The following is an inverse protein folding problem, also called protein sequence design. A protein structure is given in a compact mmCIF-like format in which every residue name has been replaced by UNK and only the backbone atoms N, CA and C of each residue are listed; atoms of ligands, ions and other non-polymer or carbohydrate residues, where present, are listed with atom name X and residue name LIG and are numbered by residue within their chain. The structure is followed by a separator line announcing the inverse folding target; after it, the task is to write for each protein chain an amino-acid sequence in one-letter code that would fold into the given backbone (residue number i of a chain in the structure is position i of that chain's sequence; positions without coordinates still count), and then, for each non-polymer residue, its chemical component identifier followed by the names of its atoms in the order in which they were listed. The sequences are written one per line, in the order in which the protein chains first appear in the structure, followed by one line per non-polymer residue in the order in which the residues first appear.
data_IF_652531700969
#
_entry.id   IF_652531700969
#
_cell.length_a   1.000
_cell.length_b   1.000
_cell.length_c   1.000
_cell.angle_alpha   90.00
_cell.angle_beta   90.00
_cell.angle_gamma   90.00
#
_symmetry.space_group_name_H-M   'P 1'
#
loop_
_entity.id
_entity.type
_entity.pdbx_description
1 polymer ?
#
# COMPACT_ATOMS: atom_id res chain seq x y z
N UNK A 1 36.19 7.37 9.90
CA UNK A 1 35.42 8.31 9.54
C UNK A 1 35.29 9.37 10.13
N UNK A 2 35.22 10.66 9.47
CA UNK A 2 34.94 11.77 9.92
C UNK A 2 34.11 12.06 10.92
N UNK A 3 34.71 13.03 12.09
CA UNK A 3 33.88 13.74 12.94
C UNK A 3 32.65 14.51 12.33
N UNK A 4 31.67 15.10 13.30
CA UNK A 4 30.79 16.29 12.71
C UNK A 4 31.73 17.14 12.93
N UNK A 5 32.98 17.79 13.21
CA UNK A 5 33.52 18.59 13.18
C UNK A 5 34.42 19.48 12.28
N UNK A 6 34.93 17.78 11.69
CA UNK A 6 35.00 17.90 10.28
C UNK A 6 34.28 18.45 9.28
N UNK A 7 33.42 17.82 9.38
CA UNK A 7 31.96 18.38 8.20
C UNK A 7 31.69 19.74 8.68
N UNK A 8 31.95 20.70 9.68
CA UNK A 8 31.45 21.86 9.93
C UNK A 8 32.72 22.55 9.43
N UNK A 9 34.04 22.06 9.34
CA UNK A 9 34.89 23.10 8.94
C UNK A 9 34.80 22.42 7.59
N UNK A 10 34.76 21.82 7.24
CA UNK A 10 34.53 21.86 5.28
C UNK A 10 33.63 22.41 4.92
N UNK A 11 32.41 22.66 5.51
CA UNK A 11 31.48 23.02 4.80
C UNK A 11 32.06 25.14 4.91
N UNK A 12 32.80 25.54 6.00
CA UNK A 12 32.86 26.44 6.31
C UNK A 12 34.21 26.93 5.25
N UNK A 13 35.23 26.06 4.87
CA UNK A 13 35.89 26.27 3.64
C UNK A 13 35.57 26.18 2.66
N UNK A 14 34.43 25.64 1.92
CA UNK A 14 33.54 26.03 0.76
C UNK A 14 32.71 26.69 0.92
N UNK A 15 32.34 27.59 1.96
CA UNK A 15 31.60 28.61 1.88
C UNK A 15 31.76 29.52 0.67
N UNK A 16 30.40 29.75 -0.29
CA UNK A 16 30.70 31.02 -1.09
C UNK A 16 31.37 30.48 -2.28
N UNK A 17 32.13 29.12 -2.45
CA UNK A 17 32.41 28.66 -4.02
C UNK A 17 31.19 28.20 -4.35
N UNK A 18 31.70 27.78 -5.56
CA UNK A 18 30.53 26.89 -6.71
C UNK A 18 29.73 26.11 -6.22
N UNK A 19 28.32 25.96 -6.34
CA UNK A 19 27.77 24.50 -5.88
C UNK A 19 28.67 23.15 -6.46
N UNK A 20 29.31 23.22 -7.30
CA UNK A 20 30.08 21.44 -7.31
C UNK A 20 30.70 21.46 -6.45
N UNK A 21 31.18 22.29 -5.22
CA UNK A 21 32.29 21.87 -4.55
C UNK A 21 31.87 21.38 -3.00
N UNK A 22 30.18 21.30 -2.95
CA UNK A 22 29.37 20.43 -2.30
C UNK A 22 29.90 18.51 -2.24
N UNK A 23 30.11 18.31 -3.64
CA UNK A 23 30.34 16.65 -3.71
C UNK A 23 31.66 16.71 -2.75
N UNK A 24 32.56 17.38 -1.91
CA UNK A 24 33.46 17.13 -1.28
C UNK A 24 32.49 16.57 -0.11
N UNK A 25 31.60 17.04 0.44
CA UNK A 25 30.85 16.46 1.53
C UNK A 25 30.52 14.97 1.61
N UNK A 26 30.45 14.39 0.50
CA UNK A 26 29.89 13.23 0.25
C UNK A 26 30.98 12.13 1.54
N UNK A 27 30.26 11.54 2.29
CA UNK A 27 30.84 10.45 3.38
C UNK A 27 30.27 10.40 4.84
N UNK A 28 30.67 9.63 5.00
CA UNK A 28 30.18 9.52 7.04
C UNK A 28 30.56 10.30 8.05
N UNK A 29 29.72 10.49 9.07
CA UNK A 29 30.50 11.64 9.98
C UNK A 29 29.85 11.39 11.25
N UNK A 30 29.92 10.70 12.48
CA UNK A 30 29.91 10.70 13.62
C UNK A 30 29.55 11.87 14.18
N UNK A 31 28.45 12.21 14.59
CA UNK A 31 27.45 12.82 15.82
C UNK A 31 27.83 12.16 17.22
N UNK A 32 27.38 12.81 18.20
CA UNK A 32 27.24 12.71 19.44
C UNK A 32 26.50 11.45 19.96
N UNK A 33 25.36 10.72 19.04
CA UNK A 33 24.27 10.22 18.80
C UNK A 33 24.58 9.07 17.90
N UNK A 34 24.27 9.63 16.91
CA UNK A 34 24.43 8.92 15.54
C UNK A 34 25.27 9.21 14.72
N UNK A 35 25.45 8.23 13.07
CA UNK A 35 26.33 8.76 12.13
C UNK A 35 25.39 9.31 11.05
N UNK A 36 25.53 10.55 10.51
CA UNK A 36 25.49 10.81 9.25
C UNK A 36 26.17 10.57 8.27
N UNK A 37 25.26 10.13 7.08
CA UNK A 37 25.83 9.72 6.20
C UNK A 37 25.15 10.73 4.86
N UNK A 38 26.16 11.59 4.18
CA UNK A 38 25.63 11.91 3.07
C UNK A 38 26.08 11.14 1.87
N UNK A 39 24.70 10.66 1.29
CA UNK A 39 25.77 9.33 0.47
C UNK A 39 25.49 9.59 -1.33
N UNK A 40 24.66 10.89 -1.30
CA UNK A 40 24.43 11.61 -2.96
C UNK A 40 24.39 13.28 -2.32
N UNK A 41 25.16 14.13 -3.14
CA UNK A 41 25.15 15.34 -3.17
C UNK A 41 24.30 15.51 -4.56
N UNK A 42 23.47 16.18 -4.67
CA UNK A 42 22.86 17.20 -5.78
C UNK A 42 23.71 17.74 -6.54
N UNK A 43 23.64 17.65 -8.30
CA UNK A 43 24.20 19.06 -8.70
C UNK A 43 23.98 20.26 -9.15
N UNK A 44 22.90 21.09 -8.46
CA UNK A 44 22.61 22.17 -8.98
C UNK A 44 21.45 22.62 -8.08
N UNK A 45 21.46 23.25 -7.31
CA UNK A 45 20.38 23.69 -6.22
C UNK A 45 18.67 23.43 -6.88
N UNK A 46 18.82 23.54 -8.03
CA UNK A 46 17.30 22.98 -8.69
C UNK A 46 17.29 21.48 -9.23
N UNK A 47 18.15 20.78 -9.05
CA UNK A 47 18.43 19.26 -9.13
C UNK A 47 17.54 18.41 -8.42
N UNK A 48 17.37 17.25 -8.30
CA UNK A 48 16.92 16.16 -7.05
C UNK A 48 17.44 16.33 -6.03
N UNK A 49 17.05 16.80 -4.82
CA UNK A 49 17.78 16.81 -3.77
C UNK A 49 18.63 15.49 -3.04
N UNK A 50 19.82 16.15 -2.09
CA UNK A 50 20.56 15.19 -1.87
C UNK A 50 19.78 14.12 -1.23
N UNK A 51 20.31 13.09 -1.67
CA UNK A 51 20.40 11.84 -0.41
C UNK A 51 21.32 11.80 0.84
N UNK A 52 20.21 11.51 2.13
CA UNK A 52 21.08 11.62 3.63
C UNK A 52 20.35 10.48 4.09
N UNK A 53 21.48 9.57 5.00
CA UNK A 53 21.13 8.65 6.17
C UNK A 53 21.42 8.57 7.37
N UNK A 54 20.85 8.54 8.37
CA UNK A 54 21.25 8.46 9.47
C UNK A 54 21.12 7.34 10.13
N UNK A 55 22.14 6.55 11.05
CA UNK A 55 22.61 5.42 11.23
C UNK A 55 22.60 5.32 12.58
N UNK A 56 21.78 4.94 13.58
CA UNK A 56 21.88 5.12 14.77
C UNK A 56 21.98 3.20 15.37
N UNK A 57 23.05 2.92 16.54
CA UNK A 57 23.22 2.10 17.40
C UNK A 57 22.13 1.55 17.98
N UNK A 58 21.86 -0.15 18.07
CA UNK A 58 20.58 -0.47 18.69
C UNK A 58 20.53 -0.18 19.94
N UNK A 59 21.64 -0.23 20.31
CA UNK A 59 21.85 0.10 22.30
C UNK A 59 21.40 1.81 22.65
N UNK A 60 21.51 2.09 21.74
CA UNK A 60 21.35 3.95 22.10
C UNK A 60 20.01 4.03 21.52
N UNK A 61 19.77 3.98 20.60
CA UNK A 61 18.17 3.86 19.96
C UNK A 61 17.21 3.46 21.00
N UNK A 62 17.76 2.00 22.00
CA UNK A 62 16.92 1.99 23.06
C UNK A 62 15.76 1.18 22.80
N UNK A 63 15.18 0.86 21.46
CA UNK A 63 13.92 0.20 21.59
C UNK A 63 13.78 -1.61 21.95
N UNK A 64 12.74 -1.65 23.06
CA UNK A 64 13.11 -3.08 23.43
C UNK A 64 12.39 -3.74 22.06
N UNK A 65 13.45 -5.53 22.29
CA UNK A 65 13.11 -6.52 21.26
C UNK A 65 11.92 -6.51 20.80
N UNK A 66 11.19 -6.85 22.08
CA UNK A 66 9.60 -7.27 21.90
C UNK A 66 8.84 -6.45 20.95
N UNK A 67 9.05 -5.50 20.68
CA UNK A 67 8.40 -4.54 19.52
C UNK A 67 9.03 -4.67 18.14
N UNK A 68 9.75 -5.70 17.71
CA UNK A 68 10.65 -5.60 16.56
C UNK A 68 11.02 -7.24 16.13
N UNK A 69 10.70 -7.91 17.29
CA UNK A 69 10.80 -9.20 17.19
C UNK A 69 10.44 -10.18 15.76
N UNK A 70 9.32 -9.85 15.56
CA UNK A 70 8.27 -10.60 14.65
C UNK A 70 8.52 -9.26 13.49
N UNK A 71 8.52 -9.74 12.06
CA UNK A 71 8.46 -8.88 11.01
C UNK A 71 7.14 -7.83 11.11
N UNK A 72 5.91 -8.24 11.37
CA UNK A 72 5.30 -7.26 11.26
C UNK A 72 4.96 -6.21 12.07
N UNK A 73 5.44 -6.48 13.60
CA UNK A 73 5.26 -5.62 14.68
C UNK A 73 6.69 -4.79 14.07
N UNK A 74 7.92 -5.15 13.12
CA UNK A 74 8.75 -4.22 12.57
C UNK A 74 8.39 -3.35 11.76
N UNK A 75 7.89 -3.78 10.99
CA UNK A 75 7.33 -3.27 9.91
C UNK A 75 6.32 -1.64 10.58
N UNK A 76 5.40 -1.95 11.67
CA UNK A 76 4.70 -1.49 12.23
C UNK A 76 5.34 -0.20 12.78
N UNK A 77 6.34 -0.81 13.95
CA UNK A 77 7.42 0.13 14.08
C UNK A 77 8.12 1.31 13.32
N UNK A 78 8.28 0.43 12.33
CA UNK A 78 9.10 1.30 11.41
C UNK A 78 8.23 2.55 10.28
N UNK A 79 6.67 2.10 10.38
CA UNK A 79 5.98 2.86 9.53
C UNK A 79 5.79 3.56 10.54
N UNK A 80 5.13 3.84 11.91
CA UNK A 80 5.46 4.78 12.95
C UNK A 80 6.23 5.60 13.44
N UNK A 81 7.54 5.42 13.04
CA UNK A 81 8.85 5.95 13.47
C UNK A 81 8.61 7.11 12.03
N UNK A 82 8.68 6.38 11.05
CA UNK A 82 8.63 7.44 9.51
C UNK A 82 7.63 8.56 9.73
N UNK A 83 6.16 8.61 10.12
CA UNK A 83 5.36 9.36 10.21
C UNK A 83 5.86 10.38 11.59
N UNK A 84 6.46 9.66 12.54
CA UNK A 84 7.11 10.74 13.63
C UNK A 84 7.71 11.67 13.23
N UNK A 85 8.89 10.85 12.30
CA UNK A 85 10.08 11.81 12.03
C UNK A 85 9.47 12.87 10.63
N UNK A 86 8.64 12.32 9.73
CA UNK A 86 8.08 13.41 8.75
C UNK A 86 7.20 14.29 9.70
N UNK A 87 6.87 14.76 10.26
CA UNK A 87 5.87 15.58 11.42
C UNK A 87 6.81 16.43 11.76
N UNK A 88 7.88 15.53 12.58
CA UNK A 88 8.74 16.89 13.23
C UNK A 88 10.17 17.26 12.10
N UNK A 89 10.50 16.97 10.75
CA UNK A 89 11.33 17.84 9.70
C UNK A 89 10.46 18.46 9.03
N UNK A 90 9.15 18.57 9.03
CA UNK A 90 8.10 19.17 8.02
C UNK A 90 8.17 20.59 9.12
N UNK A 91 8.72 20.89 10.60
CA UNK A 91 8.47 21.79 10.96
C UNK A 91 9.38 22.78 10.65
N UNK A 92 10.73 22.40 9.96
CA UNK A 92 12.06 22.75 9.53
C UNK A 92 12.21 22.89 8.14
N UNK A 93 11.05 22.23 7.02
CA UNK A 93 11.01 21.53 5.54
C UNK A 93 11.20 23.90 5.37
N UNK A 94 11.95 23.94 4.36
CA UNK A 94 12.27 25.35 4.01
C UNK A 94 12.45 26.55 4.83
N UNK A 95 12.92 26.28 6.03
CA UNK A 95 13.29 27.29 6.63
C UNK A 95 14.81 27.95 6.35
N UNK A 96 15.56 26.73 6.45
CA UNK A 96 16.81 27.03 5.72
C UNK A 96 16.89 27.09 4.42
N UNK A 97 17.37 28.88 4.20
CA UNK A 97 17.01 29.71 2.97
C UNK A 97 17.86 29.47 1.80
N UNK A 98 17.11 29.55 0.33
CA UNK A 98 18.17 29.78 -0.61
C UNK A 98 17.54 29.37 -1.88
N UNK A 99 18.23 29.11 -2.84
CA UNK A 99 17.40 29.00 -4.08
C UNK A 99 16.93 27.37 -4.37
N UNK A 100 16.09 27.67 -5.22
CA UNK A 100 15.61 26.31 -6.05
C UNK A 100 14.79 25.94 -5.10
N UNK A 101 15.63 23.98 -4.76
CA UNK A 101 15.15 23.29 -3.19
C UNK A 101 16.32 23.49 -2.01
N UNK A 102 16.69 24.65 -2.08
CA UNK A 102 17.24 24.87 -0.63
C UNK A 102 16.57 25.25 0.40
N UNK A 103 17.34 23.99 1.35
CA UNK A 103 16.71 23.68 2.86
C UNK A 103 14.71 22.46 2.64
N UNK A 104 14.91 22.24 1.84
CA UNK A 104 14.20 21.01 1.48
C UNK A 104 14.77 19.57 2.60
N UNK A 105 13.82 19.52 3.40
CA UNK A 105 14.18 18.69 4.36
C UNK A 105 12.50 17.55 3.90
N UNK A 106 12.90 16.05 3.29
CA UNK A 106 11.93 15.03 3.14
C UNK A 106 12.23 14.08 3.45
N UNK A 107 10.59 13.50 3.88
CA UNK A 107 11.09 11.79 4.38
C UNK A 107 9.54 10.96 3.20
N UNK A 108 9.63 9.87 2.96
CA UNK A 108 7.87 9.46 2.99
C UNK A 108 7.53 9.90 3.41
N UNK A 109 5.96 10.29 2.99
CA UNK A 109 4.68 10.99 3.06
C UNK A 109 3.68 9.85 2.92
N UNK A 110 3.53 9.10 4.75
CA UNK A 110 2.24 8.25 4.97
C UNK A 110 0.92 8.32 4.56
N UNK A 111 0.75 7.35 3.51
CA UNK A 111 -1.07 7.24 3.94
C UNK A 111 -1.50 6.67 4.58
N UNK A 112 -2.55 6.09 4.77
CA UNK A 112 -3.37 5.36 5.81
C UNK A 112 -2.77 3.96 5.91
N UNK A 113 -2.63 3.28 5.22
CA UNK A 113 -1.73 1.81 5.03
C UNK A 113 -0.39 1.48 5.71
N UNK A 114 0.03 1.13 6.58
CA UNK A 114 1.20 0.47 7.34
C UNK A 114 2.08 -0.16 5.63
N UNK A 115 2.90 0.55 5.38
CA UNK A 115 4.05 -0.22 4.48
C UNK A 115 5.39 -0.65 4.82
N UNK A 116 5.86 -1.47 4.70
CA UNK A 116 7.39 -1.69 4.80
C UNK A 116 8.19 -0.87 3.59
N UNK A 117 8.50 0.39 3.84
CA UNK A 117 9.55 1.28 3.41
C UNK A 117 11.12 0.61 3.38
N UNK A 118 11.92 1.80 2.62
CA UNK A 118 13.44 1.99 3.09
C UNK A 118 12.97 3.12 4.03
N UNK A 119 12.87 4.10 4.04
CA UNK A 119 12.82 5.43 4.62
C UNK A 119 13.49 5.15 5.90
N UNK A 120 12.91 3.88 6.99
CA UNK A 120 13.22 3.50 7.97
C UNK A 120 13.33 1.88 8.23
N UNK A 121 14.23 1.90 8.73
CA UNK A 121 14.76 -0.02 8.75
C UNK A 121 15.30 0.18 10.18
N UNK A 122 14.74 -1.27 11.01
CA UNK A 122 15.10 -1.46 12.11
C UNK A 122 16.00 -3.19 11.91
N UNK A 123 17.17 -3.11 11.84
CA UNK A 123 17.77 -4.62 11.88
C UNK A 123 17.71 -5.56 13.09
N UNK A 124 16.69 -6.21 12.16
CA UNK A 124 16.31 -7.39 13.71
C UNK A 124 16.75 -8.25 14.70
N UNK A 125 18.39 -8.11 14.06
CA UNK A 125 19.34 -8.44 15.21
C UNK A 125 19.75 -7.86 16.29
N UNK A 126 20.27 -6.50 16.19
CA UNK A 126 20.32 -5.79 17.34
C UNK A 126 19.61 -4.13 17.66
N UNK A 127 18.24 -3.76 16.92
CA UNK A 127 17.66 -3.04 16.67
C UNK A 127 18.55 -1.57 16.58
N UNK A 128 19.22 -1.67 15.79
CA UNK A 128 20.05 -0.62 14.52
C UNK A 128 18.94 -0.19 14.10
N UNK A 129 19.04 1.05 13.60
CA UNK A 129 17.91 2.39 13.29
C UNK A 129 18.76 2.54 12.14
N UNK A 130 18.25 2.71 10.71
CA UNK A 130 18.68 3.31 9.56
C UNK A 130 17.57 4.24 8.83
N UNK A 131 17.77 4.99 8.59
CA UNK A 131 16.77 6.46 7.99
C UNK A 131 17.55 7.07 6.89
N UNK A 132 16.27 7.56 6.15
CA UNK A 132 16.76 7.82 4.62
C UNK A 132 15.81 9.07 4.36
N UNK A 133 16.35 10.01 3.74
CA UNK A 133 16.10 11.48 3.61
C UNK A 133 16.37 11.68 2.56
N UNK A 134 16.15 12.86 1.85
CA UNK A 134 16.25 14.16 0.90
C UNK A 134 16.99 15.23 1.35
N UNK A 135 17.65 16.30 1.57
CA UNK A 135 18.13 17.12 1.98
C UNK A 135 18.22 17.96 0.72
N UNK A 136 17.96 19.06 0.45
CA UNK A 136 17.96 20.45 -0.46
C UNK A 136 19.53 21.34 0.16
N UNK A 137 20.38 21.02 -0.29
CA UNK A 137 21.38 21.79 0.02
C UNK A 137 21.86 23.39 -0.31
N UNK A 138 21.74 23.95 0.45
CA UNK A 138 21.50 25.67 0.31
C UNK A 138 22.46 25.89 -0.51
N UNK A 139 21.74 27.16 -1.26
CA UNK A 139 22.62 28.29 -2.33
C UNK A 139 22.42 29.37 -2.11
N UNK A 140 22.69 30.24 -2.49
CA UNK A 140 22.07 31.90 -3.36
C UNK A 140 22.47 31.63 -4.67
N UNK A 141 21.51 31.45 -5.42
CA UNK A 141 21.84 31.38 -7.04
C UNK A 141 22.29 30.50 -7.09
N UNK A 142 24.01 29.71 -7.72
CA UNK A 142 24.52 28.85 -7.75
C UNK A 142 26.29 29.02 -6.71
N UNK A 143 25.66 29.64 -5.56
CA UNK A 143 26.91 29.95 -5.08
C UNK A 143 26.42 29.40 -3.26
N UNK A 144 27.18 28.18 -2.78
CA UNK A 144 27.31 27.75 -1.48
C UNK A 144 26.76 28.67 -0.68
N UNK A 145 25.94 28.45 0.26
CA UNK A 145 25.49 28.91 1.20
C UNK A 145 25.49 27.67 2.59
N UNK A 146 26.85 28.09 3.10
CA UNK A 146 27.06 26.24 3.99
C UNK A 146 26.29 26.82 5.62
N UNK A 147 26.17 28.51 5.86
CA UNK A 147 26.18 28.60 6.84
C UNK A 147 24.29 27.86 7.29
N UNK A 148 23.27 28.01 6.10
CA UNK A 148 22.00 27.25 6.34
C UNK A 148 22.36 26.09 6.26
N UNK A 149 23.19 25.20 5.45
CA UNK A 149 23.35 23.57 5.84
C UNK A 149 23.77 23.12 7.49
N UNK A 150 24.60 24.30 7.84
CA UNK A 150 25.13 23.95 9.17
C UNK A 150 23.81 23.90 9.93
N UNK A 151 23.29 25.02 9.60
CA UNK A 151 21.78 25.01 10.49
C UNK A 151 21.40 23.59 10.43
N UNK A 152 20.44 23.09 8.93
CA UNK A 152 20.31 21.94 8.63
C UNK A 152 21.17 20.90 9.41
N UNK A 153 22.15 20.90 9.76
CA UNK A 153 22.79 19.21 10.29
C UNK A 153 23.09 19.19 11.56
N UNK A 154 23.14 20.52 12.20
CA UNK A 154 23.50 20.93 13.30
C UNK A 154 22.84 21.28 14.39
N UNK A 155 21.45 21.84 14.08
CA UNK A 155 20.49 22.38 14.63
C UNK A 155 18.91 21.54 14.20
N UNK A 156 18.49 21.59 13.02
CA UNK A 156 17.49 21.11 12.74
C UNK A 156 17.16 19.39 13.29
N UNK A 157 18.65 18.89 12.59
CA UNK A 157 18.11 17.13 12.17
C UNK A 157 18.61 16.27 13.64
N UNK A 158 19.17 17.29 14.29
CA UNK A 158 19.76 16.43 15.99
C UNK A 158 18.45 16.45 16.57
N UNK A 159 17.49 17.88 16.76
CA UNK A 159 16.49 17.79 17.70
C UNK A 159 15.41 16.47 16.62
N UNK A 160 15.32 16.80 15.50
CA UNK A 160 14.05 15.99 15.02
C UNK A 160 14.65 14.21 15.25
N UNK A 161 15.92 13.58 15.14
CA UNK A 161 16.84 12.60 15.33
C UNK A 161 16.30 12.21 16.57
N UNK A 162 16.36 13.17 17.95
CA UNK A 162 16.48 12.79 18.73
C UNK A 162 15.59 12.62 19.53
N UNK A 163 14.19 13.07 18.93
CA UNK A 163 12.79 13.52 19.04
C UNK A 163 11.83 12.25 18.74
N UNK A 164 12.59 11.43 17.85
CA UNK A 164 11.85 10.45 16.44
C UNK A 164 12.48 8.98 16.91
N UNK A 165 13.83 8.52 17.34
CA UNK A 165 14.51 7.65 17.14
C UNK A 165 14.87 6.74 18.54
N UNK A 166 14.80 7.84 19.77
CA UNK A 166 15.16 7.26 20.61
C UNK A 166 14.12 6.96 21.68
N UNK A 167 14.27 5.42 22.09
CA UNK A 167 12.65 4.80 22.70
C UNK A 167 12.47 5.75 24.39
N UNK A 168 13.51 6.36 25.18
CA UNK A 168 13.71 7.08 26.04
C UNK A 168 12.36 8.21 25.70
N UNK A 169 12.80 8.82 24.51
CA UNK A 169 12.07 10.45 24.18
C UNK A 169 10.94 10.06 23.42
N UNK A 170 10.76 9.01 22.84
CA UNK A 170 9.64 8.40 22.42
C UNK A 170 8.25 8.33 22.81
N UNK A 171 7.14 8.68 22.67
CA UNK A 171 5.57 8.35 23.11
C UNK A 171 5.53 6.92 22.94
N UNK A 172 6.04 6.62 24.31
CA UNK A 172 6.23 4.76 24.48
C UNK A 172 4.62 4.01 23.97
N UNK A 173 3.92 4.94 24.99
CA UNK A 173 2.16 4.56 25.28
C UNK A 173 1.80 4.18 23.55
N UNK A 174 2.17 5.53 22.77
CA UNK A 174 1.39 5.31 21.15
C UNK A 174 1.86 4.44 20.37
N UNK A 175 3.98 3.99 20.88
CA UNK A 175 4.25 3.14 20.21
C UNK A 175 3.33 1.15 20.58
N UNK A 176 3.60 0.92 21.77
CA UNK A 176 2.91 0.21 22.56
C UNK A 176 1.50 0.19 21.54
N UNK A 177 0.65 0.84 21.64
CA UNK A 177 -0.78 0.89 20.81
C UNK A 177 -0.26 0.68 19.71
N UNK A 178 0.32 0.99 18.59
CA UNK A 178 0.88 0.24 17.08
C UNK A 178 1.25 -0.86 17.29
N UNK A 179 1.58 -1.70 18.36
CA UNK A 179 2.22 -2.94 18.33
C UNK A 179 1.43 -3.58 18.49
N UNK A 180 0.57 -3.15 19.55
CA UNK A 180 -1.01 -4.04 20.18
C UNK A 180 -1.87 -4.03 18.92
N UNK A 181 -2.27 -3.07 17.98
CA UNK A 181 -3.12 -3.07 17.17
C UNK A 181 -2.30 -4.15 15.62
N UNK A 182 -1.06 -3.93 15.63
CA UNK A 182 -0.06 -4.90 14.91
C UNK A 182 -0.52 -6.32 14.70
N UNK A 183 -0.63 -6.54 16.05
CA UNK A 183 -0.62 -7.70 16.49
C UNK A 183 -2.64 -8.35 16.48
N UNK A 184 -3.10 -7.60 16.62
CA UNK A 184 -4.75 -7.79 16.62
C UNK A 184 -5.00 -7.86 15.31
N UNK A 185 -4.58 -6.87 14.32
CA UNK A 185 -4.59 -7.36 12.76
C UNK A 185 -3.61 -8.86 12.19
N UNK A 186 -2.96 -8.78 12.55
CA UNK A 186 -2.40 -10.69 12.35
C UNK A 186 -3.05 -11.72 12.66
N UNK A 187 -3.39 -11.71 13.76
CA UNK A 187 -4.23 -12.46 14.08
C UNK A 187 -5.64 -12.71 13.52
N UNK A 188 -6.36 -11.57 12.50
CA UNK A 188 -7.19 -11.31 11.77
C UNK A 188 -6.57 -12.00 10.76
N UNK A 189 -5.92 -12.10 10.35
CA UNK A 189 -5.34 -12.50 8.96
C UNK A 189 -5.02 -14.13 8.67
N UNK A 190 -4.79 -14.98 10.44
CA UNK A 190 -4.16 -15.92 10.62
C UNK A 190 -5.70 -16.57 10.44
N UNK A 191 -6.90 -16.07 11.44
CA UNK A 191 -8.07 -16.61 11.51
C UNK A 191 -8.97 -16.78 10.12
N UNK A 192 -8.85 -15.69 8.91
CA UNK A 192 -9.97 -15.75 7.84
C UNK A 192 -8.95 -17.07 7.02
N UNK A 193 -7.90 -17.17 7.36
CA UNK A 193 -7.00 -18.45 6.30
C UNK A 193 -7.74 -19.61 6.97
N UNK A 194 -7.68 -19.59 8.42
CA UNK A 194 -8.17 -20.73 9.68
C UNK A 194 -9.35 -21.09 8.79
N UNK A 195 -10.53 -19.95 9.09
CA UNK A 195 -11.72 -20.17 8.68
C UNK A 195 -12.19 -20.48 7.13
N UNK A 196 -11.80 -20.33 6.49
CA UNK A 196 -11.86 -20.55 4.95
C UNK A 196 -12.26 -19.36 4.28
N UNK A 197 -12.31 -18.40 4.80
CA UNK A 197 -12.49 -16.85 4.54
C UNK A 197 -11.70 -16.05 4.11
N UNK A 198 -11.95 -15.36 2.87
CA UNK A 198 -11.72 -14.86 2.07
C UNK A 198 -11.07 -13.02 2.28
N UNK A 199 -11.97 -12.57 3.38
CA UNK A 199 -12.05 -11.10 3.88
C UNK A 199 -12.71 -11.02 5.22
N UNK A 200 -12.48 -10.17 6.15
CA UNK A 200 -13.34 -9.85 7.23
C UNK A 200 -13.24 -8.29 7.13
N UNK A 201 -14.62 -7.92 7.43
CA UNK A 201 -15.13 -6.57 7.71
C UNK A 201 -15.71 -6.15 9.11
N UNK A 202 -15.28 -5.78 10.23
CA UNK A 202 -15.51 -5.38 11.24
C UNK A 202 -16.71 -4.72 11.21
N UNK A 203 -17.53 -4.79 12.57
CA UNK A 203 -18.65 -3.82 13.17
C UNK A 203 -18.32 -2.63 13.50
N UNK A 204 -18.72 -1.67 13.34
CA UNK A 204 -18.52 -0.02 13.40
C UNK A 204 -17.04 0.45 12.24
N UNK A 205 -16.50 -0.47 11.34
CA UNK A 205 -15.55 0.36 10.61
C UNK A 205 -16.43 1.31 9.53
N UNK A 206 -15.66 3.04 9.59
CA UNK A 206 -15.61 3.17 8.78
C UNK A 206 -14.74 3.35 7.10
N UNK A 207 -15.84 3.07 6.04
CA UNK A 207 -15.66 2.59 5.05
C UNK A 207 -15.16 3.69 4.03
N UNK A 208 -16.31 4.69 3.94
CA UNK A 208 -16.33 5.57 3.02
C UNK A 208 -15.08 6.96 3.44
N UNK A 209 -14.65 7.26 2.31
CA UNK A 209 -13.69 8.45 2.20
C UNK A 209 -14.26 9.67 1.96
N UNK A 210 -13.24 10.41 3.03
CA UNK A 210 -13.55 12.02 2.61
C UNK A 210 -13.69 12.82 1.17
N UNK A 211 -13.43 11.98 0.04
CA UNK A 211 -13.58 12.18 -1.37
C UNK A 211 -12.81 11.00 -2.24
N UNK A 212 -13.09 11.33 -3.44
CA UNK A 212 -12.15 10.25 -4.48
C UNK A 212 -10.63 10.72 -4.38
N UNK A 213 -10.02 11.33 -4.55
CA UNK A 213 -8.58 11.57 -4.38
C UNK A 213 -8.35 11.78 -2.55
N UNK A 214 -8.77 11.85 -1.49
CA UNK A 214 -8.63 11.60 -0.15
C UNK A 214 -8.51 9.89 0.40
N UNK A 215 -7.46 9.59 1.08
CA UNK A 215 -7.29 7.99 1.33
C UNK A 215 -7.95 8.32 3.33
N UNK A 216 -8.46 9.78 4.12
CA UNK A 216 -8.78 10.01 4.72
C UNK A 216 -10.14 9.30 5.24
N UNK A 217 -10.53 9.06 6.23
CA UNK A 217 -11.99 8.51 6.27
C UNK A 217 -13.32 9.88 6.45
N UNK A 218 -14.10 9.70 6.32
CA UNK A 218 -15.07 9.90 6.28
C UNK A 218 -15.89 10.48 7.41
N UNK A 219 -15.70 11.71 7.85
CA UNK A 219 -15.88 11.75 9.12
C UNK A 219 -17.35 11.58 10.06
N UNK A 220 -18.77 11.24 9.27
CA UNK A 220 -19.82 11.13 9.34
C UNK A 220 -20.24 9.97 8.28
N UNK A 221 -19.58 9.21 8.16
CA UNK A 221 -19.13 8.14 7.68
C UNK A 221 -20.19 6.95 8.33
N UNK A 222 -21.29 6.25 7.46
CA UNK A 222 -22.60 5.42 8.45
C UNK A 222 -21.70 3.88 8.60
N UNK A 223 -21.37 3.44 10.37
CA UNK A 223 -20.62 2.89 10.30
C UNK A 223 -20.65 1.17 9.71
N UNK A 224 -20.12 0.27 9.62
CA UNK A 224 -20.18 -0.85 9.07
C UNK A 224 -21.12 -1.76 9.64
N UNK A 225 -22.25 -2.80 9.27
CA UNK A 225 -22.87 -3.52 10.18
C UNK A 225 -22.54 -4.75 9.30
N UNK A 226 -22.45 -5.91 9.58
CA UNK A 226 -22.46 -7.38 9.31
C UNK A 226 -23.96 -7.92 8.76
N UNK A 227 -24.61 -8.11 8.02
CA UNK A 227 -25.31 -9.58 7.88
C UNK A 227 -25.19 -10.41 8.90
N UNK A 228 -26.48 -10.63 9.48
CA UNK A 228 -26.24 -11.66 10.78
C UNK A 228 -25.73 -13.68 10.08
N UNK A 229 -25.91 -13.52 8.49
CA UNK A 229 -25.55 -14.77 7.97
C UNK A 229 -23.92 -14.82 7.64
N UNK A 230 -23.61 -14.04 7.90
CA UNK A 230 -22.63 -13.61 7.46
C UNK A 230 -21.50 -13.07 9.02
N UNK A 231 -22.29 -12.73 9.98
CA UNK A 231 -21.20 -12.61 11.28
C UNK A 231 -20.47 -13.16 12.07
N UNK A 232 -19.23 -13.43 12.13
CA UNK A 232 -18.29 -14.29 12.49
C UNK A 232 -17.88 -12.88 14.10
N UNK A 233 -17.46 -13.78 14.79
CA UNK A 233 -16.96 -13.22 16.14
C UNK A 233 -15.30 -13.70 15.75
N UNK A 234 -14.57 -12.45 16.05
CA UNK A 234 -12.51 -12.80 16.37
C UNK A 234 -12.46 -12.51 17.53
N UNK A 235 -11.60 -13.20 18.12
CA UNK A 235 -10.94 -13.23 19.62
C UNK A 235 -9.76 -12.46 19.39
N UNK A 236 -9.82 -11.30 19.58
CA UNK A 236 -8.27 -10.54 19.45
C UNK A 236 -7.55 -10.23 20.79
N UNK A 237 -6.01 -10.77 20.64
CA UNK A 237 -5.28 -10.34 21.88
C UNK A 237 -5.59 -8.98 23.15
N UNK A 238 -5.44 -8.00 22.32
CA UNK A 238 -5.20 -6.59 23.23
C UNK A 238 -6.88 -6.13 22.76
N UNK A 239 -7.71 -6.06 21.96
CA UNK A 239 -9.02 -5.52 21.61
C UNK A 239 -10.06 -6.46 21.76
N UNK A 240 -9.98 -7.51 22.37
CA UNK A 240 -11.13 -8.71 22.77
C UNK A 240 -11.59 -8.99 21.84
N UNK A 241 -12.87 -9.63 22.04
CA UNK A 241 -14.01 -9.77 21.56
C UNK A 241 -14.36 -8.79 20.17
N UNK A 242 -14.45 -9.02 18.90
CA UNK A 242 -15.07 -8.27 17.72
C UNK A 242 -16.35 -8.66 17.08
N UNK A 243 -17.00 -8.63 16.50
CA UNK A 243 -17.47 -8.74 15.35
C UNK A 243 -17.70 -8.64 13.92
N UNK A 244 -17.92 -9.07 13.17
CA UNK A 244 -18.05 -8.42 11.53
C UNK A 244 -18.41 -9.64 10.60
N UNK A 245 -18.40 -8.74 9.27
CA UNK A 245 -19.04 -10.16 8.40
C UNK A 245 -17.25 -10.59 7.64
N UNK A 246 -17.74 -12.07 7.95
CA UNK A 246 -16.94 -12.97 6.93
C UNK A 246 -17.00 -12.90 5.88
N UNK A 247 -16.32 -12.97 5.09
CA UNK A 247 -16.62 -13.61 3.37
C UNK A 247 -16.29 -14.49 3.08
N UNK A 248 -16.93 -15.59 2.91
CA UNK A 248 -16.52 -16.89 2.53
C UNK A 248 -15.41 -17.20 1.49
N UNK A 249 -14.42 -17.97 1.40
CA UNK A 249 -13.78 -18.25 0.12
C UNK A 249 -15.00 -18.77 -0.81
N UNK A 250 -14.81 -18.89 -2.07
CA UNK A 250 -15.38 -18.83 -3.35
C UNK A 250 -15.66 -17.80 -4.43
N UNK A 251 -16.90 -17.51 -4.56
CA UNK A 251 -17.17 -16.85 -5.88
C UNK A 251 -19.03 -15.54 -4.84
N UNK A 252 -18.04 -14.92 -4.21
CA UNK A 252 -19.26 -13.72 -4.01
C UNK A 252 -19.19 -12.53 -4.94
N UNK A 253 -20.33 -12.86 -5.33
CA UNK A 253 -21.49 -11.48 -5.57
C UNK A 253 -21.61 -9.76 -4.64
N UNK A 254 -21.20 -8.99 -4.71
CA UNK A 254 -21.69 -7.61 -4.38
C UNK A 254 -22.92 -6.73 -5.49
N UNK A 255 -24.00 -7.19 -5.19
CA UNK A 255 -25.08 -6.17 -5.88
C UNK A 255 -25.66 -5.35 -5.07
N UNK A 256 -26.44 -4.55 -5.53
CA UNK A 256 -27.53 -3.39 -5.28
C UNK A 256 -27.61 -2.21 -6.34
N UNK A 257 -27.94 -1.59 -6.26
CA UNK A 257 -28.22 0.34 -7.32
C UNK A 257 -27.44 0.75 -7.30
N UNK A 258 -27.00 1.63 -8.11
CA UNK A 258 -26.03 2.71 -7.81
C UNK A 258 -25.77 3.33 -6.80
N UNK A 259 -24.55 4.06 -5.98
CA UNK A 259 -24.24 5.18 -4.93
C UNK A 259 -24.87 4.47 -3.52
N UNK A 260 -25.17 2.95 -3.85
CA UNK A 260 -25.21 2.26 -2.32
C UNK A 260 -24.04 1.86 -1.50
N UNK A 261 -22.99 2.12 -2.13
CA UNK A 261 -21.91 1.53 -1.82
C UNK A 261 -21.13 0.06 -1.46
N UNK A 262 -21.55 -0.32 -2.89
CA UNK A 262 -21.22 -1.26 -3.17
C UNK A 262 -19.40 -0.81 -4.01
N UNK A 263 -19.07 -0.34 -4.78
CA UNK A 263 -17.45 -0.01 -4.65
C UNK A 263 -16.86 0.28 -3.58
N UNK A 264 -17.83 1.25 -2.54
CA UNK A 264 -16.99 1.70 -1.59
C UNK A 264 -16.43 0.60 -0.44
N UNK A 265 -17.48 -0.73 -0.42
CA UNK A 265 -16.66 -2.12 0.11
C UNK A 265 -15.95 -2.74 -0.42
N UNK A 266 -15.90 -2.67 -1.77
CA UNK A 266 -14.95 -3.43 -2.58
C UNK A 266 -13.44 -2.59 -2.92
N UNK A 267 -13.42 -0.82 -2.21
CA UNK A 267 -12.20 -0.42 -2.28
C UNK A 267 -11.67 -0.68 -1.02
N UNK A 268 -12.58 -1.08 -0.21
CA UNK A 268 -11.95 -1.13 1.49
C UNK A 268 -11.24 -2.44 1.31
N UNK A 269 -11.98 -3.63 0.82
CA UNK A 269 -11.31 -4.68 0.67
C UNK A 269 -10.03 -4.73 0.01
N UNK A 270 -9.90 -3.68 -1.24
CA UNK A 270 -8.82 -3.68 -2.19
C UNK A 270 -7.57 -3.37 -1.26
N UNK A 271 -8.13 -2.80 -0.37
CA UNK A 271 -6.55 -1.88 1.07
C UNK A 271 -6.68 -2.98 2.05
N UNK A 272 -7.72 -3.82 2.29
CA UNK A 272 -7.50 -4.91 2.97
C UNK A 272 -6.38 -5.31 3.31
N UNK A 273 -5.55 -5.74 2.44
CA UNK A 273 -3.88 -6.42 1.82
C UNK A 273 -3.16 -6.07 2.82
N UNK A 274 -3.18 -4.28 3.17
CA UNK A 274 -2.58 -3.94 4.13
C UNK A 274 -3.11 -3.72 5.25
N UNK A 275 -2.25 -3.48 6.72
CA UNK A 275 -2.40 -2.93 7.66
C UNK A 275 -2.60 -1.28 7.72
N UNK A 276 -3.64 -0.86 8.59
CA UNK A 276 -4.54 0.35 8.63
C UNK A 276 -3.67 1.10 9.70
N UNK A 277 -3.31 2.40 10.01
CA UNK A 277 -3.25 2.90 11.44
C UNK A 277 -4.93 2.65 12.05
N UNK A 278 -4.18 3.05 13.26
CA UNK A 278 -5.56 3.29 14.23
C UNK A 278 -5.86 5.04 14.02
N UNK A 279 -7.14 4.74 13.69
CA UNK A 279 -8.10 6.02 13.65
C UNK A 279 -8.61 6.03 12.19
N UNK A 280 -8.57 5.43 11.55
CA UNK A 280 -8.38 5.10 9.87
C UNK A 280 -10.03 4.57 9.79
N UNK A 281 -10.50 4.06 10.60
CA UNK A 281 -11.85 3.04 10.35
C UNK A 281 -11.96 2.06 9.57
N UNK A 282 -10.64 2.17 9.15
CA UNK A 282 -10.39 0.16 8.47
C UNK A 282 -9.27 -0.67 8.96
N UNK A 283 -9.27 -0.39 10.06
CA UNK A 283 -7.89 -0.98 11.06
C UNK A 283 -8.48 -2.37 10.97
N UNK A 284 -9.63 -2.86 11.08
CA UNK A 284 -9.93 -4.37 11.35
C UNK A 284 -11.17 -5.03 9.61
N UNK A 285 -10.52 -3.75 9.02
CA UNK A 285 -10.85 -4.68 7.13
C UNK A 285 -10.18 -5.31 6.51
N UNK A 286 -9.68 -6.51 6.69
CA UNK A 286 -8.52 -7.04 6.64
C UNK A 286 -9.37 -8.39 5.34
N UNK A 287 -8.30 -8.20 4.27
CA UNK A 287 -8.77 -9.09 2.84
C UNK A 287 -7.42 -10.14 2.86
N UNK A 288 -7.55 -11.34 2.15
CA UNK A 288 -6.46 -12.06 2.05
C UNK A 288 -5.18 -11.22 1.24
N UNK A 289 -3.80 -11.53 2.09
CA UNK A 289 -2.91 -10.70 1.62
C UNK A 289 -1.92 -10.93 0.05
N UNK A 290 -2.56 -11.64 -0.49
CA UNK A 290 -2.54 -12.31 -2.34
C UNK A 290 -3.54 -11.55 -2.84
N UNK A 291 -4.27 -10.50 -2.58
CA UNK A 291 -5.44 -10.45 -3.28
C UNK A 291 -5.39 -9.31 -4.36
N UNK A 292 -5.54 -9.31 -5.61
CA UNK A 292 -5.59 -8.42 -6.44
C UNK A 292 -6.79 -7.99 -7.06
N UNK A 293 -6.80 -6.46 -7.34
CA UNK A 293 -7.82 -5.83 -8.56
C UNK A 293 -7.61 -6.19 -9.49
N UNK A 294 -8.64 -6.89 -10.52
CA UNK A 294 -8.40 -7.28 -11.43
C UNK A 294 -9.21 -6.07 -12.55
N UNK A 295 -9.46 -5.46 -13.35
CA UNK A 295 -9.79 -4.59 -14.39
C UNK A 295 -9.05 -4.80 -16.01
N UNK A 296 -9.72 -4.08 -16.75
CA UNK A 296 -9.37 -3.51 -18.07
C UNK A 296 -8.53 -3.04 -18.24
N UNK A 297 -7.34 -2.57 -19.24
CA UNK A 297 -6.25 -2.14 -19.11
C UNK A 297 -5.96 -1.42 -20.28
N UNK A 298 -6.56 -0.79 -21.57
CA UNK A 298 -6.64 -0.44 -22.79
C UNK A 298 -5.37 -0.18 -23.25
N UNK A 299 -4.56 -0.49 -23.77
CA UNK A 299 -2.97 -0.27 -24.22
C UNK A 299 -1.99 -0.45 -24.13
N UNK A 300 -2.21 -1.13 -22.51
CA UNK A 300 -0.73 -2.22 -21.70
C UNK A 300 -0.26 -3.22 -22.77
N UNK A 301 1.04 -3.25 -22.51
CA UNK A 301 1.87 -3.76 -22.90
C UNK A 301 1.84 -5.44 -22.09
N UNK A 302 1.38 -6.81 -23.48
CA UNK A 302 1.86 -8.09 -22.47
C UNK A 302 2.80 -8.73 -23.31
N UNK A 303 3.91 -9.62 -22.67
CA UNK A 303 5.10 -10.14 -22.87
C UNK A 303 4.79 -11.29 -22.31
N UNK A 304 5.16 -12.78 -23.22
CA UNK A 304 4.78 -13.92 -23.26
C UNK A 304 4.35 -14.09 -21.98
N UNK A 305 2.77 -14.06 -22.17
CA UNK A 305 1.82 -14.36 -21.17
C UNK A 305 0.69 -15.22 -22.17
N UNK A 306 0.52 -16.96 -21.45
CA UNK A 306 -0.09 -17.51 -21.97
C UNK A 306 -1.73 -17.23 -21.53
N UNK A 307 -2.63 -16.97 -22.49
CA UNK A 307 -3.86 -16.26 -22.67
C UNK A 307 -4.90 -16.86 -22.87
N UNK A 308 -4.42 -18.26 -23.14
CA UNK A 308 -4.81 -19.60 -24.05
C UNK A 308 -6.35 -19.80 -23.46
N UNK A 309 -6.19 -19.58 -21.83
CA UNK A 309 -7.28 -20.27 -20.96
C UNK A 309 -8.46 -19.41 -21.24
N UNK A 310 -8.63 -18.15 -21.73
CA UNK A 310 -9.54 -17.48 -22.48
C UNK A 310 -9.60 -16.57 -23.84
N UNK A 311 -8.29 -16.86 -24.05
CA UNK A 311 -8.48 -16.60 -25.78
C UNK A 311 -7.82 -17.11 -26.30
N UNK A 312 -8.35 -17.47 -27.16
CA UNK A 312 -8.11 -18.60 -28.65
C UNK A 312 -8.44 -18.36 -29.74
N UNK A 313 -7.86 -19.05 -30.63
CA UNK A 313 -8.53 -18.61 -32.32
C UNK A 313 -8.16 -17.07 -32.61
N UNK A 314 -7.29 -16.57 -32.53
CA UNK A 314 -7.55 -15.11 -32.58
C UNK A 314 -7.44 -15.10 -34.22
N UNK A 315 -8.35 -13.93 -35.15
CA UNK A 315 -8.25 -14.02 -36.61
C UNK A 315 -6.97 -13.82 -37.17
N UNK A 316 -6.17 -13.05 -36.44
CA UNK A 316 -5.11 -12.52 -37.06
C UNK A 316 -3.95 -13.90 -37.00
N UNK A 317 -4.33 -15.16 -35.95
CA UNK A 317 -3.43 -16.36 -35.86
C UNK A 317 -2.07 -15.86 -35.46
N UNK A 318 -2.23 -14.95 -34.26
CA UNK A 318 -1.50 -14.79 -32.91
C UNK A 318 -1.12 -15.91 -31.91
N UNK A 319 -0.14 -16.03 -31.28
CA UNK A 319 -0.10 -17.29 -30.20
C UNK A 319 -0.63 -16.82 -29.44
N UNK A 320 -1.35 -17.70 -28.96
CA UNK A 320 -2.02 -17.15 -27.52
C UNK A 320 -1.43 -18.09 -25.96
N UNK A 321 -0.86 -19.10 -26.51
CA UNK A 321 0.10 -19.64 -25.67
C UNK A 321 1.40 -18.79 -24.95
N UNK A 322 2.36 -18.44 -26.05
CA UNK A 322 2.82 -16.89 -25.68
C UNK A 322 2.40 -15.79 -26.55
N UNK A 323 1.56 -14.85 -25.98
CA UNK A 323 1.15 -14.12 -26.44
C UNK A 323 1.66 -12.62 -26.00
N UNK A 324 1.99 -11.96 -26.94
CA UNK A 324 2.56 -10.63 -27.44
C UNK A 324 2.17 -9.54 -28.40
N UNK A 325 2.35 -8.64 -27.00
CA UNK A 325 1.62 -6.90 -27.96
C UNK A 325 2.40 -6.10 -26.72
N UNK A 326 2.00 -4.75 -27.76
CA UNK A 326 2.61 -3.73 -27.57
C UNK A 326 1.40 -2.63 -26.87
N UNK A 327 0.31 -2.60 -27.53
CA UNK A 327 -1.14 -2.27 -27.26
C UNK A 327 -2.16 -3.63 -27.48
N UNK A 328 -2.71 -3.84 -25.82
CA UNK A 328 -4.00 -4.70 -25.61
C UNK A 328 -5.14 -3.95 -25.94
N UNK A 329 -5.86 -5.08 -26.89
CA UNK A 329 -7.38 -4.73 -25.87
C UNK A 329 -7.94 -4.59 -24.73
N UNK A 330 -9.08 -3.86 -23.48
CA UNK A 330 -9.32 -4.08 -22.61
C UNK A 330 -9.43 -5.78 -22.34
N UNK A 331 -9.93 -6.73 -23.04
CA UNK A 331 -10.53 -8.10 -23.04
C UNK A 331 -8.92 -8.84 -23.01
N UNK A 332 -7.89 -8.47 -23.95
CA UNK A 332 -7.11 -9.06 -24.16
C UNK A 332 -5.70 -8.55 -22.63
N UNK A 333 -6.19 -7.33 -22.23
CA UNK A 333 -5.31 -7.17 -21.21
C UNK A 333 -5.97 -7.48 -19.84
N UNK A 334 -6.89 -7.85 -19.45
CA UNK A 334 -7.78 -8.45 -18.61
C UNK A 334 -7.60 -10.14 -18.17
N UNK A 335 -7.43 -10.74 -19.55
CA UNK A 335 -7.32 -11.97 -19.92
C UNK A 335 -5.79 -12.43 -19.42
N UNK A 336 -4.86 -11.40 -19.54
CA UNK A 336 -3.44 -11.59 -19.12
C UNK A 336 -3.83 -10.83 -17.33
N UNK A 337 -4.07 -10.15 -17.36
CA UNK A 337 -4.11 -9.60 -15.68
C UNK A 337 -4.69 -10.76 -14.91
N UNK A 338 -5.72 -11.83 -15.19
CA UNK A 338 -5.92 -12.91 -14.26
C UNK A 338 -4.42 -13.63 -14.51
N UNK A 339 -3.99 -14.34 -15.48
CA UNK A 339 -3.23 -15.50 -15.34
C UNK A 339 -1.92 -14.58 -14.52
N UNK A 340 -1.36 -13.65 -14.93
CA UNK A 340 -0.39 -12.85 -14.38
C UNK A 340 -0.26 -13.14 -12.89
N UNK A 341 -1.83 -12.74 -12.17
CA UNK A 341 -2.14 -12.46 -11.03
C UNK A 341 -1.95 -14.21 -10.33
N UNK A 342 -2.82 -15.19 -11.29
CA UNK A 342 -2.41 -17.06 -10.31
C UNK A 342 -0.92 -17.06 -10.94
N UNK A 343 -0.33 -16.51 -11.46
CA UNK A 343 1.58 -16.53 -11.78
C UNK A 343 2.13 -15.98 -10.17
N UNK A 344 1.46 -15.23 -10.07
CA UNK A 344 2.48 -14.51 -8.62
C UNK A 344 1.59 -15.16 -7.60
N UNK A 345 1.16 -15.90 -7.04
CA UNK A 345 0.26 -16.58 -6.20
C UNK A 345 -0.97 -15.85 -5.88
N UNK A 346 -2.04 -15.25 -6.45
CA UNK A 346 -2.71 -14.49 -5.91
C UNK A 346 -4.37 -15.82 -5.67
N UNK A 347 -4.93 -15.40 -4.54
CA UNK A 347 -5.48 -16.25 -4.47
C UNK A 347 -7.05 -16.04 -4.13
N UNK A 348 -7.30 -14.22 -4.53
CA UNK A 348 -8.52 -13.40 -4.45
C UNK A 348 -8.59 -12.57 -5.47
N UNK A 349 -9.68 -12.68 -5.95
CA UNK A 349 -9.29 -11.62 -7.67
C UNK A 349 -10.82 -10.53 -6.77
N UNK A 350 -10.53 -9.28 -6.86
CA UNK A 350 -11.61 -8.64 -6.81
C UNK A 350 -11.45 -7.71 -7.93
N UNK A 351 -12.58 -7.94 -8.25
CA UNK A 351 -13.35 -7.58 -10.05
C UNK A 351 -14.92 -6.24 -10.11
N UNK A 352 -14.51 -5.50 -10.39
CA UNK A 352 -15.48 -4.43 -10.54
C UNK A 352 -16.23 -4.28 -11.90
N UNK A 353 -17.65 -5.13 -12.23
CA UNK A 353 -18.16 -4.86 -13.64
C UNK A 353 -17.70 -3.47 -14.35
N UNK A 354 -18.16 -2.58 -13.61
CA UNK A 354 -17.93 -0.85 -14.03
C UNK A 354 -16.19 -0.57 -15.39
N UNK A 355 -14.93 -1.39 -14.41
CA UNK A 355 -13.66 -1.12 -14.48
C UNK A 355 -13.53 -2.20 -15.48
N UNK A 356 -14.46 -3.80 -16.12
CA UNK A 356 -13.99 -4.35 -16.41
C UNK A 356 -14.59 -4.73 -17.61
N UNK A 357 -13.55 -4.93 -18.99
CA UNK A 357 -14.35 -5.67 -20.25
C UNK A 357 -15.08 -6.25 -20.34
N UNK A 358 -16.44 -6.00 -20.96
CA UNK A 358 -18.28 -6.42 -20.77
C UNK A 358 -17.95 -7.36 -21.56
N UNK A 359 -17.30 -7.77 -22.85
CA UNK A 359 -17.34 -9.07 -23.78
C UNK A 359 -16.21 -10.24 -22.70
N UNK A 360 -15.54 -9.75 -22.06
CA UNK A 360 -14.34 -10.68 -21.43
C UNK A 360 -14.92 -11.22 -19.86
N UNK A 361 -16.22 -10.61 -19.66
CA UNK A 361 -16.85 -10.72 -18.18
C UNK A 361 -18.06 -11.84 -18.40
N UNK A 362 -18.80 -11.79 -19.31
CA UNK A 362 -20.12 -12.29 -19.70
C UNK A 362 -19.96 -12.06 -21.14
N UNK A 363 -21.00 -12.96 -21.81
CA UNK A 363 -21.80 -13.01 -23.08
C UNK A 363 -23.21 -12.96 -22.56
N UNK A 364 -23.46 -11.74 -23.47
CA UNK A 364 -24.69 -11.21 -23.69
C UNK A 364 -25.45 -12.61 -24.51
N UNK A 365 -26.66 -12.89 -24.17
CA UNK A 365 -27.79 -13.87 -24.59
C UNK A 365 -28.25 -13.47 -25.90
N UNK A 366 -27.82 -12.31 -26.41
CA UNK A 366 -28.81 -11.82 -28.02
C UNK A 366 -27.15 -12.42 -28.82
N UNK A 367 -26.04 -11.77 -27.96
CA UNK A 367 -24.68 -11.92 -28.72
C UNK A 367 -24.35 -13.35 -29.14
N UNK A 368 -24.49 -14.26 -28.16
CA UNK A 368 -24.63 -15.79 -28.08
C UNK A 368 -25.87 -16.46 -29.74
N UNK A 369 -26.67 -15.46 -30.21
CA UNK A 369 -27.86 -16.02 -31.08
C UNK A 369 -26.97 -15.02 -32.56
N UNK A 370 -26.52 -14.63 -32.20
CA UNK A 370 -25.73 -13.72 -33.44
C UNK A 370 -24.09 -14.07 -33.78
N UNK A 371 -23.71 -14.04 -33.18
CA UNK A 371 -22.35 -14.75 -33.24
C UNK A 371 -22.18 -16.91 -32.48
N UNK A 372 -21.73 -17.98 -33.92
CA UNK A 372 -21.53 -18.89 -33.03
C UNK A 372 -20.19 -19.41 -32.51
N UNK A 373 -20.46 -20.31 -31.19
CA UNK A 373 -19.24 -19.95 -29.88
C UNK A 373 -18.29 -20.02 -30.75
N UNK A 374 -18.33 -21.18 -31.58
CA UNK A 374 -16.69 -21.72 -32.65
C UNK A 374 -16.35 -20.21 -32.91
N UNK A 375 -17.19 -19.12 -33.68
CA UNK A 375 -16.11 -18.09 -34.21
C UNK A 375 -16.10 -17.03 -32.80
N UNK A 376 -16.21 -17.14 -31.70
CA UNK A 376 -15.77 -16.26 -30.87
C UNK A 376 -14.60 -16.38 -30.21
N UNK A 377 -13.35 -16.04 -30.40
CA UNK A 377 -12.08 -16.03 -29.63
C UNK A 377 -11.74 -15.89 -28.03
N UNK A 378 -12.99 -15.46 -27.65
CA UNK A 378 -13.41 -15.37 -25.66
C UNK A 378 -14.31 -15.98 -25.49
N UNK A 379 -13.33 -16.84 -24.26
CA UNK A 379 -14.28 -17.63 -23.52
C UNK A 379 -14.60 -16.36 -22.02
N UNK A 380 -15.63 -16.38 -21.86
CA UNK A 380 -15.98 -15.12 -20.59
C UNK A 380 -15.19 -15.92 -19.58
N UNK A 381 -14.86 -14.65 -18.53
CA UNK A 381 -14.32 -14.88 -17.43
C UNK A 381 -15.58 -15.90 -16.58
N UNK A 382 -16.85 -15.41 -16.23
CA UNK A 382 -18.39 -16.35 -15.84
C UNK A 382 -17.82 -17.79 -16.09
N UNK A 383 -17.53 -17.86 -17.41
CA UNK A 383 -17.12 -19.54 -17.74
C UNK A 383 -16.31 -20.49 -16.92
N UNK A 384 -14.94 -19.38 -16.55
CA UNK A 384 -13.96 -19.71 -15.55
C UNK A 384 -13.94 -19.94 -14.14
N UNK A 385 -14.80 -18.72 -13.78
CA UNK A 385 -14.77 -18.57 -12.71
C UNK A 385 -14.45 -20.22 -11.31
N UNK A 386 -15.41 -20.31 -11.65
CA UNK A 386 -15.90 -21.85 -10.77
C UNK A 386 -14.53 -22.99 -11.09
N UNK A 387 -14.01 -23.20 -12.24
CA UNK A 387 -12.98 -23.90 -12.39
C UNK A 387 -11.64 -23.06 -11.55
N UNK A 388 -11.44 -21.70 -11.66
CA UNK A 388 -10.27 -21.16 -11.02
C UNK A 388 -10.51 -21.39 -9.41
N UNK A 389 -11.91 -21.49 -8.99
CA UNK A 389 -12.01 -21.46 -7.86
C UNK A 389 -11.36 -23.15 -7.44
N UNK A 390 -12.05 -23.92 -7.83
CA UNK A 390 -12.32 -25.50 -7.96
C UNK A 390 -10.46 -26.27 -8.23
N UNK A 391 -9.53 -25.74 -8.95
CA UNK A 391 -8.44 -26.26 -9.64
C UNK A 391 -7.35 -25.30 -8.96
N UNK A 392 -7.84 -24.01 -9.13
CA UNK A 392 -6.48 -22.79 -8.38
C UNK A 392 -6.31 -22.22 -7.41
N UNK A 393 -7.68 -22.63 -6.77
CA UNK A 393 -7.76 -22.28 -5.29
C UNK A 393 -7.96 -20.76 -4.90
N UNK A 394 -8.76 -20.26 -6.28
CA UNK A 394 -8.67 -18.91 -6.63
C UNK A 394 -10.11 -18.10 -6.16
N UNK A 395 -10.04 -17.52 -5.38
CA UNK A 395 -11.86 -16.89 -4.73
C UNK A 395 -12.13 -15.65 -5.74
N UNK A 396 -13.14 -15.26 -5.92
CA UNK A 396 -13.22 -14.12 -6.55
C UNK A 396 -14.62 -13.16 -5.42
N UNK A 397 -14.02 -11.73 -5.50
CA UNK A 397 -15.34 -11.10 -5.37
C UNK A 397 -15.64 -10.24 -6.16
N UNK A 398 -17.01 -10.35 -6.74
CA UNK A 398 -17.71 -9.45 -8.00
C UNK A 398 -18.27 -8.31 -7.45
N UNK A 399 -18.10 -7.35 -8.06
CA UNK A 399 -19.11 -6.38 -7.73
C UNK A 399 -20.21 -5.65 -9.50
N UNK A 400 -21.08 -6.67 -9.29
CA UNK A 400 -22.60 -6.33 -10.54
C UNK A 400 -23.14 -5.36 -10.45
N UNK A 401 -23.23 -4.44 -11.16
CA UNK A 401 -24.15 -3.14 -11.31
C UNK A 401 -25.48 -3.65 -11.98
N UNK A 402 -25.71 -4.31 -13.00
CA UNK A 402 -26.71 -4.42 -14.16
C UNK A 402 -27.41 -5.59 -14.50
N UNK A 403 -26.26 -7.10 -14.65
CA UNK A 403 -26.09 -7.91 -14.96
C UNK A 403 -26.78 -9.28 -13.90
N UNK A 404 -28.09 -9.66 -14.30
CA UNK A 404 -28.48 -10.61 -13.53
C UNK A 404 -27.49 -12.08 -13.49
N UNK A 405 -26.48 -12.28 -15.19
CA UNK A 405 -25.81 -13.68 -15.41
C UNK A 405 -24.96 -14.14 -14.54
N UNK A 406 -24.32 -13.31 -13.07
CA UNK A 406 -23.68 -13.71 -12.28
C UNK A 406 -24.92 -14.26 -11.09
N UNK A 407 -25.49 -14.50 -10.91
CA UNK A 407 -26.68 -14.74 -10.01
C UNK A 407 -26.42 -16.45 -10.07
N UNK A 408 -26.14 -17.41 -11.07
CA UNK A 408 -25.63 -18.89 -10.84
C UNK A 408 -24.71 -19.03 -10.40
N UNK A 409 -23.68 -18.48 -10.94
CA UNK A 409 -22.60 -19.05 -9.96
C UNK A 409 -21.89 -18.60 -8.79
N UNK A 410 -23.00 -17.78 -8.15
CA UNK A 410 -22.33 -17.13 -6.71
C UNK A 410 -22.52 -18.27 -5.56
N UNK A 411 -21.46 -18.74 -4.80
CA UNK A 411 -21.50 -19.23 -3.76
C UNK A 411 -22.12 -17.95 -2.43
N UNK A 412 -21.98 -16.73 -2.28
CA UNK A 412 -22.36 -15.93 -1.47
C UNK A 412 -23.09 -14.14 -2.25
N UNK A 413 -24.10 -14.72 -2.16
CA UNK A 413 -24.58 -12.72 -2.71
C UNK A 413 -24.70 -11.55 -1.51
N UNK A 414 -24.44 -10.83 -1.86
CA UNK A 414 -24.51 -9.99 -0.64
C UNK A 414 -25.16 -8.64 -1.49
N UNK A 415 -26.37 -8.02 -0.75
CA UNK A 415 -26.78 -6.38 -1.37
C UNK A 415 -26.61 -5.98 -0.86
N UNK A 416 -25.84 -4.80 -0.63
CA UNK A 416 -26.01 -3.08 -0.91
C UNK A 416 -27.02 -2.05 -0.97
N UNK A 417 -27.39 -1.78 0.47
CA UNK A 417 -28.76 -0.79 0.19
C UNK A 417 -28.21 0.35 1.63
N UNK A 418 -28.00 1.59 0.62
CA UNK A 418 -27.90 2.32 1.46
C UNK A 418 -26.51 2.21 2.25
N UNK A 419 -25.74 1.57 1.87
CA UNK A 419 -24.23 1.37 2.98
C UNK A 419 -24.93 0.10 3.40
N UNK A 420 -25.42 -0.32 4.12
CA UNK A 420 -26.04 -1.43 4.52
C UNK A 420 -25.69 -2.72 3.78
N UNK A 421 -25.36 -3.80 3.87
CA UNK A 421 -25.12 -4.98 3.59
C UNK A 421 -26.38 -6.37 4.00
N UNK A 422 -26.78 -6.96 3.08
CA UNK A 422 -27.79 -7.92 3.60
C UNK A 422 -27.34 -9.21 2.56
N UNK A 423 -27.40 -10.61 3.31
CA UNK A 423 -27.15 -11.73 2.36
C UNK A 423 -28.49 -12.11 2.12
N UNK A 424 -28.37 -12.20 0.63
CA UNK A 424 -29.63 -13.14 -0.21
C UNK A 424 -29.19 -14.16 -1.39
N UNK A 425 -28.54 -15.07 -0.71
CA UNK A 425 -28.20 -16.29 -1.49
C UNK A 425 -29.22 -16.74 -1.55
N UNK A 426 -29.98 -17.28 -1.04
CA UNK A 426 -30.71 -18.18 -0.49
C UNK A 426 -32.04 -17.54 -1.59
#
# INVERSE_FOLDING_TARGET
MKSAQDLRKLLNEINRKSYPAYKGTKGSYRFENYILQIDHVQGDPFASPSKVSVAIDGRLAGFPKQLFDKKFKRIALQDYLTRVFYQKIERFNFKAKGSGKSGLLSVSRCGQEILERTACTIDPANGSVLVRMEVGFPANGRTINAGELIKIFFEFLPECVQESFFYSRADQKKIEQTIFLAEDQQVIREEIQKRGLSAFVANGSILPRESGISSRPMKNGIPFRSPKELEVEMDLPHRGKIAGMGIPCGITLIVGGGYHGKSTLLNALEVGVYNHIAGDGREYVISDDTAVKLRAEDGRSIKKTDISMFINNLPNKKNTESFYTEDASGSTSQAANVVEAIEAGSRLFLIDEDTSATNFMIRDELMQRVVAREKEPITPFIDRVRELYEKEGVSSIIVAGSSGSYFHIADTIIQMEQYEPAEITA
#
